data_IF_886035625814
#
_entry.id   IF_886035625814
#
_cell.length_a   1.000
_cell.length_b   1.000
_cell.length_c   1.000
_cell.angle_alpha   90.00
_cell.angle_beta   90.00
_cell.angle_gamma   90.00
#
_symmetry.space_group_name_H-M   'P 1'
#
loop_
_entity.id
_entity.type
_entity.pdbx_description
1 polymer ?
#
# COMPACT_ATOMS: atom_id res chain seq x y z
N UNK A 1 42.15 -0.40 1.34
CA UNK A 1 42.23 -0.60 -0.22
C UNK A 1 40.95 -1.70 -0.54
N UNK A 2 39.73 -1.54 -0.83
CA UNK A 2 38.79 -0.62 -0.80
C UNK A 2 38.94 -0.73 -2.00
N UNK A 3 38.16 -1.16 -2.87
CA UNK A 3 37.02 0.00 -3.72
C UNK A 3 36.06 -1.37 -4.81
N UNK A 4 35.05 -1.37 -4.35
CA UNK A 4 33.58 -0.50 -4.70
C UNK A 4 33.43 -0.73 -6.40
N UNK A 5 33.41 -1.34 -6.77
CA UNK A 5 32.49 -1.16 -7.99
C UNK A 5 30.97 -0.19 -8.09
N UNK A 6 30.92 0.96 -8.67
CA UNK A 6 30.16 1.83 -8.43
C UNK A 6 28.82 1.78 -9.97
N UNK A 7 27.90 1.07 -10.14
CA UNK A 7 26.62 0.69 -10.77
C UNK A 7 26.36 1.89 -11.46
N UNK A 8 27.05 2.23 -12.58
CA UNK A 8 26.40 3.17 -13.39
C UNK A 8 25.04 3.33 -13.72
N UNK A 9 24.05 3.71 -13.30
CA UNK A 9 22.88 3.58 -13.54
C UNK A 9 22.24 5.15 -14.36
N UNK A 10 22.36 4.63 -15.92
CA UNK A 10 22.05 6.04 -16.88
C UNK A 10 20.90 6.17 -16.90
N UNK A 11 20.28 7.01 -16.15
CA UNK A 11 18.81 7.90 -16.38
C UNK A 11 18.68 7.68 -17.84
N UNK A 12 18.11 7.63 -18.74
CA UNK A 12 18.11 7.96 -19.79
C UNK A 12 16.49 8.97 -20.14
N UNK A 13 16.86 10.15 -19.56
CA UNK A 13 15.85 11.03 -19.93
C UNK A 13 16.40 11.86 -21.16
N UNK A 14 15.83 11.68 -22.62
CA UNK A 14 15.88 12.09 -23.79
C UNK A 14 14.26 12.38 -24.25
N UNK A 15 14.29 13.41 -23.67
CA UNK A 15 12.97 14.01 -25.17
C UNK A 15 13.40 13.95 -26.33
N UNK A 16 13.63 13.19 -27.03
CA UNK A 16 13.97 12.85 -28.46
C UNK A 16 12.43 13.83 -29.53
N UNK A 17 12.39 15.30 -29.54
CA UNK A 17 12.28 16.14 -30.79
C UNK A 17 12.80 15.38 -31.98
N UNK A 18 12.26 14.39 -32.67
CA UNK A 18 12.81 14.27 -34.47
C UNK A 18 11.53 14.00 -35.22
N UNK A 19 11.23 14.85 -36.03
CA UNK A 19 10.07 14.74 -36.86
C UNK A 19 10.68 14.30 -38.32
N UNK A 20 10.58 12.87 -38.50
CA UNK A 20 10.34 11.66 -39.19
C UNK A 20 8.84 11.49 -40.00
N UNK A 21 8.61 11.75 -40.81
CA UNK A 21 6.86 10.99 -41.16
C UNK A 21 6.65 9.98 -41.41
N UNK A 22 7.88 9.06 -41.55
CA UNK A 22 7.56 7.62 -42.12
C UNK A 22 8.03 6.51 -40.89
N UNK A 23 8.69 6.63 -39.80
CA UNK A 23 8.95 6.70 -38.50
C UNK A 23 8.37 6.74 -37.45
N UNK A 24 7.04 7.56 -37.20
CA UNK A 24 6.23 7.56 -36.40
C UNK A 24 5.53 6.79 -36.25
N UNK A 25 4.97 6.14 -37.06
CA UNK A 25 3.83 4.70 -37.09
C UNK A 25 4.45 3.33 -36.34
N UNK A 26 5.17 2.87 -36.75
CA UNK A 26 5.93 1.94 -35.74
C UNK A 26 6.65 2.22 -34.13
N UNK A 27 7.01 3.54 -34.03
CA UNK A 27 7.63 4.00 -32.81
C UNK A 27 6.22 4.06 -31.42
N UNK A 28 4.88 4.54 -32.46
CA UNK A 28 3.76 4.65 -31.58
C UNK A 28 2.88 3.08 -31.17
N UNK A 29 3.37 2.02 -31.92
CA UNK A 29 3.08 0.95 -32.04
C UNK A 29 3.77 0.35 -30.85
N UNK A 30 5.06 0.34 -30.73
CA UNK A 30 5.77 0.60 -29.63
C UNK A 30 5.58 0.59 -28.29
N UNK A 31 5.38 2.08 -28.35
CA UNK A 31 5.07 2.75 -26.79
C UNK A 31 3.29 1.91 -26.83
N UNK A 32 2.44 1.84 -27.61
CA UNK A 32 1.24 1.80 -27.16
C UNK A 32 1.46 -0.02 -26.49
N UNK A 33 2.51 -1.06 -27.11
CA UNK A 33 2.70 -2.24 -26.36
C UNK A 33 3.52 -2.09 -24.93
N UNK A 34 4.15 -1.06 -24.93
CA UNK A 34 4.41 -1.04 -23.70
C UNK A 34 3.45 -0.31 -22.34
N UNK A 35 2.90 0.50 -23.08
CA UNK A 35 1.42 0.84 -22.60
C UNK A 35 0.86 -0.36 -21.67
N UNK A 36 -0.02 -0.84 -22.62
CA UNK A 36 -0.51 -2.18 -22.54
C UNK A 36 0.47 -2.98 -21.25
N UNK A 37 1.78 -2.85 -21.83
CA UNK A 37 2.34 -4.03 -20.62
C UNK A 37 2.46 -3.21 -19.34
N UNK A 38 2.78 -2.01 -19.48
CA UNK A 38 3.14 -1.28 -17.98
C UNK A 38 1.11 -1.43 -17.23
N UNK A 39 0.04 -1.34 -18.27
CA UNK A 39 -1.06 -1.60 -17.04
C UNK A 39 -1.55 -2.74 -17.33
N UNK A 40 -0.70 -3.97 -17.48
CA UNK A 40 -1.25 -5.54 -17.44
C UNK A 40 -0.54 -5.57 -16.49
N UNK A 41 0.81 -5.15 -15.98
CA UNK A 41 1.71 -5.57 -14.49
C UNK A 41 1.32 -4.09 -13.69
N UNK A 42 0.41 -2.97 -13.76
CA UNK A 42 0.12 -2.61 -12.66
C UNK A 42 -1.19 -3.35 -12.13
N UNK A 43 -2.03 -4.03 -12.63
CA UNK A 43 -3.06 -4.87 -12.85
C UNK A 43 -2.90 -6.25 -11.82
N UNK A 44 -1.69 -6.45 -12.22
CA UNK A 44 -1.21 -7.71 -11.05
C UNK A 44 -0.50 -7.25 -9.96
N UNK A 45 0.25 -6.37 -9.85
CA UNK A 45 0.48 -5.68 -8.80
C UNK A 45 -0.72 -5.37 -7.64
N UNK A 46 -1.55 -4.57 -8.59
CA UNK A 46 -3.29 -4.53 -7.83
C UNK A 46 -3.70 -5.49 -7.09
N UNK A 47 -3.67 -6.63 -7.24
CA UNK A 47 -3.98 -8.16 -7.25
C UNK A 47 -3.01 -8.37 -5.95
N UNK A 48 -1.95 -8.78 -6.40
CA UNK A 48 -0.85 -9.06 -5.16
C UNK A 48 -0.95 -8.72 -3.99
N UNK A 49 -1.06 -7.09 -4.02
CA UNK A 49 -1.24 -6.32 -2.80
C UNK A 49 -2.23 -6.58 -1.87
N UNK A 50 -3.73 -6.56 -2.68
CA UNK A 50 -4.91 -7.22 -2.24
C UNK A 50 -4.71 -8.30 -1.67
N UNK A 51 -4.20 -9.65 -1.80
CA UNK A 51 -3.74 -10.66 -1.24
C UNK A 51 -2.89 -10.60 -0.21
N UNK A 52 -1.93 -9.68 -0.25
CA UNK A 52 -1.04 -9.52 1.06
C UNK A 52 -2.22 -8.57 1.97
N UNK A 53 -2.50 -7.44 1.64
CA UNK A 53 -3.62 -6.98 2.92
C UNK A 53 -4.40 -8.28 3.66
N UNK A 54 -5.23 -8.94 3.04
CA UNK A 54 -5.48 -9.72 3.72
C UNK A 54 -5.26 -10.77 4.30
N UNK A 55 -3.78 -10.90 3.55
CA UNK A 55 -2.99 -12.13 4.44
C UNK A 55 -2.40 -11.09 5.88
N UNK A 56 -1.82 -9.75 6.16
CA UNK A 56 -1.84 -9.25 7.10
C UNK A 56 -2.85 -9.23 7.90
N UNK A 57 -4.00 -8.57 7.85
CA UNK A 57 -5.17 -8.56 8.18
C UNK A 57 -5.09 -9.88 9.35
N UNK A 58 -5.15 -11.04 8.49
CA UNK A 58 -5.69 -12.25 9.62
C UNK A 58 -4.38 -12.88 10.38
N UNK A 59 -2.88 -12.47 9.86
CA UNK A 59 -2.11 -12.75 10.65
C UNK A 59 -2.00 -11.87 11.88
N UNK A 60 -2.19 -10.54 11.58
CA UNK A 60 -2.05 -9.33 12.72
C UNK A 60 -3.42 -9.84 14.03
N UNK A 61 -4.61 -10.37 13.23
CA UNK A 61 -5.45 -10.56 14.22
C UNK A 61 -5.12 -12.19 15.34
N UNK A 62 -4.42 -13.55 14.46
CA UNK A 62 -3.78 -14.55 14.87
C UNK A 62 -3.08 -14.05 15.80
N UNK A 63 -1.78 -13.16 15.36
CA UNK A 63 -0.96 -12.70 16.31
C UNK A 63 -1.58 -12.02 18.21
N UNK A 64 -2.56 -11.15 18.03
CA UNK A 64 -2.99 -10.46 18.85
C UNK A 64 -3.69 -11.19 19.71
N UNK A 65 -4.27 -12.18 19.46
CA UNK A 65 -5.05 -13.28 20.12
C UNK A 65 -3.87 -14.13 20.69
N UNK A 66 -2.73 -15.06 20.16
CA UNK A 66 -1.95 -15.90 20.70
C UNK A 66 -0.82 -15.38 21.59
N UNK A 67 -1.14 -13.36 21.79
CA UNK A 67 -0.25 -13.03 22.34
C UNK A 67 -0.57 -12.51 23.69
N UNK A 68 -1.74 -12.55 24.64
CA UNK A 68 -1.76 -11.83 25.55
C UNK A 68 -0.95 -11.32 26.47
N UNK A 69 -0.11 -11.41 26.78
CA UNK A 69 0.99 -11.03 27.95
C UNK A 69 2.29 -10.47 27.74
N UNK A 70 2.43 -10.04 26.40
CA UNK A 70 3.26 -9.04 25.79
C UNK A 70 3.50 -9.36 24.42
N UNK A 71 3.43 -7.96 24.00
CA UNK A 71 3.36 -8.30 22.34
C UNK A 71 4.23 -7.25 21.66
N UNK A 72 4.48 -7.16 20.30
CA UNK A 72 5.44 -5.61 19.79
C UNK A 72 4.30 -4.22 20.29
N UNK A 73 3.03 -4.44 20.11
CA UNK A 73 2.52 -3.25 20.18
C UNK A 73 2.65 -2.59 21.98
N UNK A 74 2.41 -3.30 23.06
CA UNK A 74 2.48 -2.43 23.95
C UNK A 74 3.43 -2.48 24.67
N UNK A 75 4.46 -3.38 24.41
CA UNK A 75 5.84 -4.01 25.38
C UNK A 75 5.83 -5.40 25.68
N UNK A 76 7.05 -5.83 25.89
CA UNK A 76 6.87 -7.15 27.05
C UNK A 76 7.12 -6.98 28.47
N UNK A 77 6.62 -6.00 28.80
CA UNK A 77 6.93 -5.69 30.25
C UNK A 77 6.24 -6.59 31.23
N UNK A 78 4.77 -6.97 30.43
CA UNK A 78 3.97 -7.82 31.11
C UNK A 78 4.00 -8.81 31.00
N UNK A 79 5.25 -9.23 30.77
CA UNK A 79 5.33 -10.90 29.89
C UNK A 79 6.82 -11.03 31.32
N UNK A 80 7.19 -10.66 31.19
CA UNK A 80 8.45 -10.79 32.47
C UNK A 80 7.63 -10.25 34.19
N UNK A 81 7.15 -9.57 33.77
CA UNK A 81 5.78 -9.17 35.48
C UNK A 81 5.11 -10.91 35.37
N UNK A 82 4.58 -11.22 34.51
CA UNK A 82 3.87 -12.38 34.93
C UNK A 82 4.47 -13.69 35.38
N UNK A 83 5.98 -13.68 34.74
CA UNK A 83 6.70 -14.81 35.17
C UNK A 83 7.32 -14.47 36.69
N UNK A 84 7.44 -13.22 37.18
CA UNK A 84 8.05 -12.95 38.11
C UNK A 84 7.01 -12.76 39.61
N UNK A 85 5.99 -12.53 39.05
CA UNK A 85 4.40 -11.89 39.61
C UNK A 85 3.52 -12.72 39.35
N UNK A 86 3.20 -13.35 40.31
CA UNK A 86 1.91 -14.49 39.47
C UNK A 86 0.62 -13.14 39.56
N UNK A 87 0.54 -12.11 39.92
CA UNK A 87 -0.13 -10.89 39.82
C UNK A 87 -1.42 -11.23 38.58
N UNK A 88 -1.88 -11.82 38.15
CA UNK A 88 -3.08 -12.06 37.13
C UNK A 88 -3.86 -10.97 37.52
N UNK A 89 -3.79 -9.84 37.37
CA UNK A 89 -4.65 -8.57 37.43
C UNK A 89 -5.12 -7.33 36.35
N UNK A 90 -4.18 -7.42 35.43
CA UNK A 90 -4.81 -6.21 34.35
C UNK A 90 -5.83 -6.81 33.53
N UNK A 91 -6.94 -6.05 33.38
CA UNK A 91 -7.87 -6.27 32.37
C UNK A 91 -7.33 -6.92 31.17
N UNK A 92 -8.07 -7.99 30.84
CA UNK A 92 -7.90 -8.77 29.09
C UNK A 92 -8.24 -7.53 27.97
N UNK A 93 -7.63 -6.43 28.02
CA UNK A 93 -8.25 -5.54 26.85
C UNK A 93 -8.53 -5.87 25.55
N UNK A 94 -9.61 -6.03 25.37
CA UNK A 94 -10.14 -6.98 24.18
C UNK A 94 -9.10 -6.67 23.13
N UNK A 95 -8.92 -7.25 22.11
CA UNK A 95 -8.27 -7.03 20.85
C UNK A 95 -8.82 -5.97 19.92
N UNK A 96 -8.86 -5.00 20.07
CA UNK A 96 -9.21 -3.45 19.76
C UNK A 96 -8.68 -3.36 17.80
N UNK A 97 -9.94 -2.66 17.14
CA UNK A 97 -9.31 -2.58 15.99
C UNK A 97 -8.21 -1.33 15.74
N UNK A 98 -8.19 -0.47 16.87
CA UNK A 98 -6.82 0.65 16.89
C UNK A 98 -5.61 -0.63 17.20
N UNK A 99 -5.38 -1.42 17.77
CA UNK A 99 -4.37 -2.43 17.89
C UNK A 99 -3.96 -3.02 16.54
N UNK A 100 -4.55 -2.64 15.59
CA UNK A 100 -4.24 -3.42 14.13
C UNK A 100 -3.72 -2.20 13.08
N UNK A 101 -2.29 -1.94 13.37
CA UNK A 101 -1.30 -0.99 13.01
C UNK A 101 -1.11 -1.32 12.20
N UNK A 102 -0.53 -2.87 11.65
CA UNK A 102 -0.48 -3.15 10.44
C UNK A 102 -1.26 -2.79 9.26
N UNK A 103 -2.12 -3.61 9.46
CA UNK A 103 -3.68 -3.26 8.64
C UNK A 103 -3.40 -1.80 8.18
N UNK A 104 -3.73 -0.94 9.61
CA UNK A 104 -3.80 0.60 9.56
C UNK A 104 -3.22 1.32 8.66
N UNK A 105 -2.12 0.77 8.52
CA UNK A 105 -0.44 1.04 7.79
C UNK A 105 -1.02 0.76 6.14
N UNK A 106 -1.80 0.20 5.65
CA UNK A 106 -1.78 0.20 4.44
C UNK A 106 -2.80 1.28 3.84
N UNK A 107 -2.64 2.08 3.04
CA UNK A 107 -3.57 3.37 2.83
C UNK A 107 -4.84 2.69 1.83
N UNK A 108 -4.61 1.89 1.45
CA UNK A 108 -5.96 1.09 0.46
C UNK A 108 -6.82 0.32 1.47
N UNK A 109 -6.39 -0.33 2.54
CA UNK A 109 -7.00 -0.93 4.07
C UNK A 109 -7.94 0.28 4.49
N UNK A 110 -6.75 1.67 5.40
CA UNK A 110 -7.67 2.63 5.57
C UNK A 110 -8.76 3.32 4.84
N UNK A 111 -8.32 3.71 3.20
CA UNK A 111 -9.29 4.36 2.24
C UNK A 111 -10.32 3.57 2.14
N UNK A 112 -10.46 2.27 2.20
CA UNK A 112 -11.45 1.20 2.37
C UNK A 112 -12.51 1.45 3.61
N UNK A 113 -11.99 1.20 4.52
CA UNK A 113 -12.75 1.62 5.96
C UNK A 113 -12.95 3.37 5.74
N UNK A 114 -12.39 4.04 5.23
CA UNK A 114 -12.80 5.54 5.09
C UNK A 114 -14.33 5.74 4.18
N UNK A 115 -13.66 4.97 2.84
CA UNK A 115 -15.07 5.07 2.04
C UNK A 115 -16.34 4.54 2.38
N UNK A 116 -15.75 3.34 3.16
CA UNK A 116 -17.50 2.26 3.30
C UNK A 116 -18.11 3.20 4.85
N UNK A 117 -17.83 4.25 5.02
CA UNK A 117 -18.48 5.10 5.89
C UNK A 117 -18.94 6.15 5.65
N UNK A 118 -19.20 6.34 3.70
CA UNK A 118 -19.84 7.39 3.39
C UNK A 118 -21.56 6.91 3.16
N UNK A 119 -22.20 7.57 3.57
CA UNK A 119 -23.53 6.99 2.82
C UNK A 119 -23.93 7.10 1.81
N UNK A 120 -24.26 5.88 0.26
CA UNK A 120 -24.16 6.10 -0.54
C UNK A 120 -24.96 6.99 -1.18
N UNK A 121 -25.65 7.76 -0.36
CA UNK A 121 -26.33 9.39 -0.62
C UNK A 121 -25.41 10.52 -0.79
N UNK A 122 -24.37 10.01 -0.55
CA UNK A 122 -23.22 11.01 -1.20
C UNK A 122 -22.49 11.08 -2.02
N UNK A 123 -23.07 10.42 -3.06
CA UNK A 123 -22.04 10.23 -4.52
C UNK A 123 -22.23 11.13 -5.18
N UNK A 124 -23.69 11.69 -5.21
CA UNK A 124 -24.65 12.82 -6.43
C UNK A 124 -23.80 13.87 -6.97
N UNK A 125 -22.76 14.12 -6.14
CA UNK A 125 -21.91 15.51 -6.84
C UNK A 125 -20.70 15.53 -6.97
N UNK A 126 -20.53 15.37 -8.35
CA UNK A 126 -19.16 15.40 -8.95
C UNK A 126 -19.31 17.07 -8.99
N UNK A 127 -18.03 18.28 -8.90
CA UNK A 127 -18.41 18.86 -9.35
C UNK A 127 -17.73 18.95 -10.96
N UNK A 128 -18.58 19.38 -11.98
CA UNK A 128 -18.31 19.32 -13.41
C UNK A 128 -17.01 20.40 -13.51
N UNK A 129 -15.75 20.43 -13.70
CA UNK A 129 -14.90 21.43 -14.30
C UNK A 129 -15.10 21.58 -15.48
N UNK A 130 -15.62 22.77 -15.41
CA UNK A 130 -15.33 22.95 -17.22
C UNK A 130 -13.71 23.28 -17.49
N UNK A 131 -13.11 22.56 -17.90
CA UNK A 131 -12.11 23.10 -19.03
C UNK A 131 -12.23 23.81 -20.32
N UNK A 132 -12.23 24.71 -19.71
CA UNK A 132 -11.91 26.35 -20.89
C UNK A 132 -10.82 26.10 -21.26
N UNK A 133 -10.91 25.83 -22.61
CA UNK A 133 -9.62 25.76 -23.25
C UNK A 133 -9.82 27.22 -24.09
N UNK A 134 -9.00 28.37 -23.49
CA UNK A 134 -8.82 29.66 -24.28
C UNK A 134 -7.49 29.44 -25.39
N UNK A 135 -8.16 29.94 -26.39
CA UNK A 135 -7.65 30.15 -27.89
C UNK A 135 -6.47 31.49 -27.92
#
# INVERSE_FOLDING_TARGET
MEQAAVGAEKAQTAIATDADPTRGMPYHDKLTGELKQAIMKRRVLERNIMALDETIYKKEGEYLEDTPHGNVLTGFDNYIKSITSNAVGRRKQGVSENDRVFSRSSVRLADFMVWTHIPISLLAASPKTPWKVQC
#
